data_IF_373114345842
#
_entry.id   IF_373114345842
#
_cell.length_a   1.000
_cell.length_b   1.000
_cell.length_c   1.000
_cell.angle_alpha   90.00
_cell.angle_beta   90.00
_cell.angle_gamma   90.00
#
_symmetry.space_group_name_H-M   'P 1'
#
loop_
_entity.id
_entity.type
_entity.pdbx_description
1 polymer ?
#
# COMPACT_ATOMS: atom_id res chain seq x y z
N UNK A 1 26.46 5.91 -18.34
CA UNK A 1 25.69 4.31 -18.58
C UNK A 1 25.75 3.47 -17.31
N UNK A 2 24.80 3.22 -17.35
CA UNK A 2 24.83 2.24 -15.94
C UNK A 2 25.18 0.79 -16.07
N UNK A 3 25.90 0.76 -15.37
CA UNK A 3 26.89 -0.58 -15.51
C UNK A 3 26.31 -1.92 -14.63
N UNK A 4 25.40 -1.40 -14.43
CA UNK A 4 24.39 -3.01 -13.83
C UNK A 4 23.03 -3.04 -14.15
N UNK A 5 22.64 -4.32 -14.89
CA UNK A 5 21.33 -4.46 -15.42
C UNK A 5 20.48 -4.03 -14.76
N UNK A 6 19.61 -3.53 -14.86
CA UNK A 6 17.82 -3.47 -14.47
C UNK A 6 17.53 -4.42 -13.65
N UNK A 7 17.91 -4.89 -12.53
CA UNK A 7 18.17 -6.40 -11.82
C UNK A 7 16.51 -7.05 -11.97
N UNK A 8 15.31 -6.57 -12.51
CA UNK A 8 14.06 -7.15 -12.97
C UNK A 8 14.24 -7.21 -14.68
N UNK A 9 14.29 -8.78 -15.18
CA UNK A 9 14.18 -8.91 -16.64
C UNK A 9 12.87 -8.71 -17.01
N UNK A 10 12.12 -9.06 -15.82
CA UNK A 10 10.21 -9.59 -16.06
C UNK A 10 9.93 -8.62 -14.90
N UNK A 11 8.62 -8.44 -15.32
CA UNK A 11 7.76 -7.47 -14.73
C UNK A 11 6.34 -8.67 -14.35
N UNK A 12 6.15 -8.92 -13.25
CA UNK A 12 4.80 -9.30 -13.16
C UNK A 12 3.71 -8.87 -12.51
N UNK A 13 2.13 -8.68 -12.51
CA UNK A 13 1.34 -7.89 -11.85
C UNK A 13 0.67 -9.07 -11.33
N UNK A 14 0.05 -8.89 -10.15
CA UNK A 14 -1.12 -9.61 -9.50
C UNK A 14 -2.15 -8.56 -8.86
N UNK A 15 -3.11 -8.34 -9.26
CA UNK A 15 -4.28 -7.75 -8.75
C UNK A 15 -5.30 -8.19 -8.04
N UNK A 16 -5.05 -7.82 -6.80
CA UNK A 16 -6.02 -8.42 -5.42
C UNK A 16 -7.29 -7.96 -5.19
N UNK A 17 -8.41 -8.77 -5.05
CA UNK A 17 -9.67 -7.72 -4.85
C UNK A 17 -9.55 -7.19 -3.18
N UNK A 18 -10.64 -6.53 -3.38
CA UNK A 18 -10.78 -5.73 -2.23
C UNK A 18 -11.30 -6.24 -0.93
N UNK A 19 -10.94 -6.50 0.46
CA UNK A 19 -11.06 -6.72 1.83
C UNK A 19 -12.31 -5.58 2.43
N UNK A 20 -13.13 -5.99 3.02
CA UNK A 20 -13.54 -5.09 4.19
C UNK A 20 -12.50 -4.75 5.16
N UNK A 21 -12.75 -3.10 5.13
CA UNK A 21 -11.76 -2.18 6.40
C UNK A 21 -12.25 -2.02 7.56
N UNK A 22 -10.86 -2.62 8.31
CA UNK A 22 -9.72 -2.72 8.22
C UNK A 22 -9.99 -4.54 8.16
N UNK A 23 -9.20 -4.93 6.94
CA UNK A 23 -9.35 -6.39 7.26
C UNK A 23 -8.11 -7.14 8.21
N UNK A 24 -8.37 -8.01 9.06
CA UNK A 24 -7.77 -8.66 9.80
C UNK A 24 -6.40 -9.72 9.24
N UNK A 25 -5.60 -9.94 9.77
CA UNK A 25 -4.54 -10.97 9.72
C UNK A 25 -5.67 -11.95 9.13
N UNK A 26 -5.75 -12.82 9.89
CA UNK A 26 -6.62 -13.84 9.72
C UNK A 26 -7.36 -13.94 8.08
N UNK A 27 -8.53 -12.73 8.43
CA UNK A 27 -8.68 -12.67 6.80
C UNK A 27 -8.43 -12.49 5.62
N UNK A 28 -7.18 -11.76 6.02
CA UNK A 28 -6.02 -11.56 4.93
C UNK A 28 -5.24 -12.63 4.55
N UNK A 29 -5.08 -13.34 5.32
CA UNK A 29 -4.10 -14.58 4.87
C UNK A 29 -5.18 -15.73 4.29
N UNK A 30 -6.00 -15.62 4.77
CA UNK A 30 -7.74 -16.80 4.35
C UNK A 30 -8.11 -16.47 2.61
N UNK A 31 -7.72 -14.74 2.43
CA UNK A 31 -8.43 -14.44 1.50
C UNK A 31 -6.98 -14.73 -0.12
N UNK A 32 -5.99 -14.45 0.36
CA UNK A 32 -4.49 -13.99 -0.68
C UNK A 32 -3.93 -15.19 -0.80
N UNK A 33 -3.50 -16.11 0.31
CA UNK A 33 -2.48 -17.27 1.30
C UNK A 33 -2.24 -18.05 -0.53
N UNK A 34 -3.71 -18.60 -0.41
CA UNK A 34 -3.49 -19.52 -1.71
C UNK A 34 -3.20 -19.13 -3.18
N UNK A 35 -3.51 -17.66 -3.33
CA UNK A 35 -3.16 -16.96 -4.62
C UNK A 35 -2.00 -16.66 -4.36
N UNK A 36 -1.24 -15.82 -3.48
CA UNK A 36 0.08 -16.26 -3.53
C UNK A 36 1.04 -17.64 -3.61
N UNK A 37 0.74 -18.77 -2.76
CA UNK A 37 1.40 -20.09 -2.76
C UNK A 37 1.22 -20.66 -4.63
N UNK A 38 0.40 -20.19 -4.87
CA UNK A 38 0.03 -20.60 -6.27
C UNK A 38 1.23 -19.70 -7.25
N UNK A 39 1.46 -18.77 -7.05
CA UNK A 39 2.16 -17.68 -8.38
C UNK A 39 3.63 -17.42 -7.49
N UNK A 40 4.21 -17.26 -6.43
CA UNK A 40 5.31 -17.18 -6.40
C UNK A 40 6.76 -18.33 -6.83
N UNK A 41 6.31 -19.76 -7.00
CA UNK A 41 7.01 -20.13 -7.62
C UNK A 41 7.32 -20.02 -9.19
N UNK A 42 6.10 -19.94 -9.64
CA UNK A 42 6.02 -19.67 -11.13
C UNK A 42 7.27 -18.04 -11.94
N UNK A 43 7.29 -17.19 -10.93
CA UNK A 43 7.91 -16.05 -10.68
C UNK A 43 9.60 -16.41 -10.58
N UNK A 44 10.16 -17.57 -10.21
CA UNK A 44 11.03 -17.46 -9.65
C UNK A 44 12.25 -17.56 -10.80
N UNK A 45 12.84 -16.78 -11.01
CA UNK A 45 13.75 -16.53 -12.68
C UNK A 45 14.44 -17.77 -12.57
N UNK A 46 14.89 -18.63 -13.80
CA UNK A 46 15.62 -19.44 -14.08
C UNK A 46 16.83 -19.03 -13.78
N UNK A 47 17.23 -17.77 -13.72
CA UNK A 47 18.93 -17.71 -13.56
C UNK A 47 18.97 -16.50 -12.10
N UNK A 48 20.03 -17.51 -11.11
CA UNK A 48 20.44 -16.93 -10.05
C UNK A 48 20.99 -15.48 -9.79
N UNK A 49 21.61 -14.89 -11.53
CA UNK A 49 21.98 -13.62 -11.44
C UNK A 49 21.28 -12.62 -11.19
N UNK A 50 20.03 -12.77 -11.65
CA UNK A 50 18.46 -11.93 -11.95
C UNK A 50 17.29 -12.28 -10.79
N UNK A 51 16.54 -11.07 -10.58
CA UNK A 51 15.38 -11.16 -9.73
C UNK A 51 14.47 -11.05 -11.21
N UNK A 52 13.01 -11.55 -10.65
CA UNK A 52 11.83 -11.34 -11.10
C UNK A 52 11.01 -9.96 -10.15
N UNK A 53 10.65 -9.24 -10.92
CA UNK A 53 9.79 -8.44 -10.15
C UNK A 53 8.23 -8.47 -10.47
N UNK A 54 7.90 -8.71 -9.10
CA UNK A 54 6.33 -9.06 -8.52
C UNK A 54 5.88 -7.57 -8.25
N UNK A 55 4.87 -6.78 -8.96
CA UNK A 55 3.76 -5.94 -8.34
C UNK A 55 2.32 -6.30 -7.85
N UNK A 56 2.30 -6.16 -6.51
CA UNK A 56 1.24 -6.17 -6.28
C UNK A 56 0.20 -5.41 -6.16
N UNK A 57 -1.13 -5.06 -6.37
CA UNK A 57 -1.76 -4.39 -6.60
C UNK A 57 -3.13 -4.46 -6.10
N UNK A 58 -3.51 -4.00 -4.25
CA UNK A 58 -4.09 -4.06 -3.45
C UNK A 58 -5.53 -3.05 -3.77
N UNK A 59 -6.61 -3.50 -4.29
CA UNK A 59 -8.01 -3.04 -4.47
C UNK A 59 -8.59 -2.34 -3.39
N UNK A 60 -8.75 -1.56 -3.13
CA UNK A 60 -9.56 -0.70 -1.78
C UNK A 60 -10.92 -0.84 -1.28
N UNK A 61 -11.24 -1.14 -0.28
CA UNK A 61 -12.45 -0.93 -0.40
C UNK A 61 -13.63 0.00 -0.09
N UNK A 62 -14.79 -0.07 -0.75
CA UNK A 62 -15.79 1.54 -0.83
C UNK A 62 -15.24 3.02 0.74
N UNK A 63 -15.31 1.88 1.85
CA UNK A 63 -14.77 2.44 2.90
C UNK A 63 -13.99 3.19 3.26
N UNK A 64 -12.94 3.02 2.53
CA UNK A 64 -11.84 3.75 2.58
C UNK A 64 -12.10 5.05 1.64
N UNK A 65 -12.28 6.17 2.22
CA UNK A 65 -12.26 7.44 1.90
C UNK A 65 -11.44 8.34 0.83
N UNK A 66 -11.17 7.73 -0.21
CA UNK A 66 -9.64 8.29 -0.81
C UNK A 66 -10.28 9.75 -1.89
N UNK A 67 -11.36 10.13 -1.39
CA UNK A 67 -11.58 11.80 -1.42
C UNK A 67 -10.50 12.20 -0.53
N UNK A 68 -10.14 11.70 0.48
CA UNK A 68 -9.38 13.04 2.16
C UNK A 68 -8.66 12.95 1.32
N UNK A 69 -7.65 13.91 2.23
CA UNK A 69 -5.82 13.93 1.99
C UNK A 69 -5.21 12.64 2.42
N UNK A 70 -4.12 12.15 2.10
CA UNK A 70 -3.87 10.72 1.79
C UNK A 70 -2.82 10.40 3.64
N UNK A 71 -2.46 11.95 4.66
CA UNK A 71 -2.46 11.51 5.89
C UNK A 71 -3.62 10.78 6.16
N UNK A 72 -4.62 11.22 6.23
CA UNK A 72 -5.80 10.78 6.94
C UNK A 72 -6.18 9.23 6.62
N UNK A 73 -5.91 9.27 5.47
CA UNK A 73 -5.49 7.02 5.38
C UNK A 73 -4.43 6.74 5.69
N UNK A 74 -3.19 7.28 6.57
CA UNK A 74 -1.98 7.09 6.49
C UNK A 74 -1.94 5.78 7.38
N UNK A 75 -2.84 5.55 8.46
CA UNK A 75 -2.59 4.59 9.37
C UNK A 75 -3.26 3.18 9.16
N UNK A 76 -4.48 3.55 8.52
CA UNK A 76 -5.24 1.74 7.81
C UNK A 76 -4.48 1.54 6.56
N UNK A 77 -3.87 2.10 5.66
CA UNK A 77 -3.40 1.92 4.47
C UNK A 77 -1.95 1.36 5.33
N UNK A 78 -1.07 2.08 6.25
CA UNK A 78 -0.11 1.39 6.97
C UNK A 78 -0.13 0.03 7.32
N UNK A 79 -0.85 -0.12 7.56
CA UNK A 79 -1.40 -1.77 8.38
C UNK A 79 -1.99 -2.70 7.39
N UNK A 80 -2.12 -2.16 6.34
CA UNK A 80 -2.75 -3.10 5.41
C UNK A 80 -1.63 -3.39 4.53
N UNK A 81 -0.57 -2.36 4.01
CA UNK A 81 0.99 -2.46 3.29
C UNK A 81 1.88 -3.86 4.30
N UNK A 82 1.58 -3.13 5.72
CA UNK A 82 2.52 -4.41 6.61
C UNK A 82 2.36 -5.41 6.65
N UNK A 83 0.92 -5.83 6.61
CA UNK A 83 0.47 -7.25 6.84
C UNK A 83 0.28 -7.82 5.58
N UNK A 84 0.40 -7.16 4.73
CA UNK A 84 0.00 -7.39 3.22
C UNK A 84 1.71 -8.18 2.89
N UNK A 85 2.91 -7.20 2.88
CA UNK A 85 4.37 -7.48 3.18
C UNK A 85 4.32 -8.92 3.96
N UNK A 86 3.77 -8.89 5.46
CA UNK A 86 4.11 -10.06 5.85
C UNK A 86 3.59 -10.90 5.50
N UNK A 87 2.80 -10.81 4.88
CA UNK A 87 1.95 -11.99 4.07
C UNK A 87 2.63 -12.72 3.25
N UNK A 88 3.19 -11.45 2.26
CA UNK A 88 4.24 -11.98 1.28
C UNK A 88 5.56 -13.36 1.60
N UNK A 89 6.27 -12.71 2.78
CA UNK A 89 7.31 -12.62 3.56
C UNK A 89 7.04 -14.50 3.71
N UNK A 90 6.10 -14.64 4.67
CA UNK A 90 5.05 -15.65 5.40
C UNK A 90 5.15 -16.78 3.64
N UNK A 91 4.59 -16.25 2.58
CA UNK A 91 4.07 -17.49 1.94
C UNK A 91 5.52 -17.80 1.11
N UNK A 92 6.33 -16.61 0.82
CA UNK A 92 7.85 -17.21 0.54
C UNK A 92 8.76 -18.04 0.85
N UNK A 93 8.78 -17.76 2.09
CA UNK A 93 9.12 -18.73 3.33
C UNK A 93 9.46 -20.10 3.58
N UNK A 94 7.77 -20.38 3.34
CA UNK A 94 7.42 -21.37 3.55
C UNK A 94 7.79 -22.24 2.03
N UNK A 95 7.78 -21.45 0.93
CA UNK A 95 8.61 -22.15 -0.18
C UNK A 95 9.68 -22.29 -0.55
N UNK A 96 10.90 -21.70 0.15
CA UNK A 96 11.96 -21.38 0.12
C UNK A 96 12.62 -20.45 -1.24
N UNK A 97 11.87 -19.52 -1.41
CA UNK A 97 11.67 -18.39 -2.31
C UNK A 97 12.44 -17.33 -1.50
N UNK A 98 13.43 -16.74 -2.08
CA UNK A 98 14.41 -15.89 -1.73
C UNK A 98 13.35 -14.42 -2.34
N UNK A 99 13.68 -13.59 -1.16
CA UNK A 99 12.84 -11.84 -1.47
C UNK A 99 14.13 -10.81 -1.60
N UNK A 100 13.88 -10.56 -2.46
CA UNK A 100 15.25 -9.28 -2.58
C UNK A 100 16.12 -9.54 -2.85
N UNK A 101 16.53 -10.98 -3.41
CA UNK A 101 18.43 -11.38 -3.25
C UNK A 101 18.23 -11.77 -4.98
N UNK A 102 19.63 -11.79 -5.15
CA UNK A 102 19.47 -12.09 -6.70
C UNK A 102 19.13 -13.86 -6.89
N UNK A 103 18.36 -14.33 -7.92
CA UNK A 103 17.72 -15.08 -7.95
C UNK A 103 16.51 -15.32 -7.69
N UNK A 104 16.01 -14.58 -6.82
CA UNK A 104 14.68 -14.22 -5.68
C UNK A 104 13.97 -13.40 -6.77
N UNK A 105 12.82 -12.75 -5.79
CA UNK A 105 12.10 -12.40 -6.07
C UNK A 105 11.63 -10.84 -5.98
N UNK A 106 11.77 -9.80 -6.40
CA UNK A 106 11.33 -8.08 -5.93
C UNK A 106 10.40 -8.04 -5.68
N UNK A 107 9.82 -7.93 -4.60
CA UNK A 107 8.14 -7.68 -4.42
C UNK A 107 7.44 -6.45 -4.33
N UNK A 108 6.79 -5.38 -4.57
CA UNK A 108 6.68 -4.38 -4.74
C UNK A 108 5.12 -4.20 -5.02
N UNK A 109 4.28 -3.70 -3.27
CA UNK A 109 3.16 -3.43 -2.90
C UNK A 109 2.68 -1.62 -3.70
N UNK A 110 1.20 -1.51 -3.68
CA UNK A 110 0.94 -0.47 -4.05
C UNK A 110 -0.71 -0.43 -4.26
N UNK A 111 -1.63 0.33 -3.66
CA UNK A 111 -2.78 0.24 -3.46
C UNK A 111 -3.93 1.04 -5.08
N UNK A 112 -5.05 0.17 -5.44
CA UNK A 112 -5.99 0.77 -6.35
C UNK A 112 -6.80 1.34 -5.27
N UNK A 113 -7.49 2.97 -6.47
CA UNK A 113 -8.69 2.85 -5.64
C UNK A 113 -10.13 1.96 -5.83
N UNK A 114 -11.03 2.51 -4.64
CA UNK A 114 -11.73 1.31 -5.18
C UNK A 114 -12.83 1.48 -6.72
N UNK A 115 -13.15 0.19 -6.96
CA UNK A 115 -13.66 0.20 -7.96
C UNK A 115 -14.69 1.24 -8.90
N UNK A 116 -15.52 1.30 -8.03
CA UNK A 116 -16.58 2.26 -8.12
C UNK A 116 -16.39 4.19 -8.02
N UNK A 117 -14.79 4.60 -7.98
CA UNK A 117 -14.29 5.32 -8.16
C UNK A 117 -14.17 5.78 -9.48
N UNK A 118 -14.92 6.46 -10.21
CA UNK A 118 -14.59 7.20 -11.46
C UNK A 118 -14.25 6.17 -12.85
N UNK A 119 -15.36 5.26 -13.49
CA UNK A 119 -14.81 4.72 -14.66
C UNK A 119 -14.23 5.50 -15.50
N UNK A 120 -13.97 6.98 -15.50
CA UNK A 120 -13.74 7.75 -16.67
C UNK A 120 -12.79 8.32 -15.91
N UNK A 121 -11.95 7.93 -14.66
CA UNK A 121 -10.89 8.80 -14.78
C UNK A 121 -10.02 8.76 -15.33
N UNK A 122 -8.98 10.14 -15.43
CA UNK A 122 -7.78 10.55 -16.53
C UNK A 122 -6.83 10.03 -15.91
N UNK A 123 -5.73 9.17 -16.78
CA UNK A 123 -4.43 8.93 -15.90
C UNK A 123 -3.43 10.01 -15.55
N UNK A 124 -3.01 9.44 -14.40
CA UNK A 124 -2.41 10.52 -13.53
C UNK A 124 -0.77 9.53 -13.42
N UNK A 125 -0.53 9.41 -14.04
CA UNK A 125 1.13 8.39 -13.99
C UNK A 125 2.07 8.72 -12.61
N UNK A 126 1.60 10.34 -11.99
CA UNK A 126 2.72 10.66 -10.53
C UNK A 126 1.93 10.88 -9.48
N UNK A 127 0.48 9.74 -9.49
CA UNK A 127 0.07 9.25 -7.88
C UNK A 127 0.35 8.40 -7.16
N UNK A 128 1.01 7.98 -7.53
CA UNK A 128 1.81 6.55 -6.65
C UNK A 128 1.82 7.05 -5.18
N UNK A 129 1.93 5.91 -4.29
CA UNK A 129 1.45 4.77 -3.99
C UNK A 129 -0.21 4.22 -4.33
N UNK A 130 -0.92 5.23 -4.41
CA UNK A 130 -2.14 5.32 -4.59
C UNK A 130 -2.66 5.31 -5.64
N UNK A 131 -3.63 4.41 -6.85
CA UNK A 131 -3.42 4.98 -7.82
C UNK A 131 -4.86 4.48 -8.41
N UNK A 132 -5.35 4.71 -9.68
CA UNK A 132 -6.57 4.74 -10.31
C UNK A 132 -6.15 3.65 -11.03
N UNK A 133 -7.57 2.51 -11.31
CA UNK A 133 -7.11 1.43 -12.65
C UNK A 133 -7.00 2.07 -13.59
N UNK A 134 -6.84 3.18 -14.65
CA UNK A 134 -6.75 3.70 -15.68
C UNK A 134 -5.06 3.66 -15.97
N UNK A 135 -4.82 4.95 -14.54
CA UNK A 135 -3.36 4.56 -14.50
C UNK A 135 -2.92 3.66 -14.48
N UNK A 136 -3.31 2.52 -13.39
CA UNK A 136 -2.44 1.12 -13.95
C UNK A 136 -2.16 0.91 -15.19
N UNK A 137 -3.68 0.88 -15.93
CA UNK A 137 -4.14 0.24 -17.43
C UNK A 137 -2.98 1.15 -18.13
N UNK A 138 -2.70 2.16 -17.88
CA UNK A 138 -1.90 3.09 -19.24
C UNK A 138 -0.45 3.01 -18.70
N UNK A 139 -0.15 2.70 -17.28
CA UNK A 139 1.60 1.86 -17.32
C UNK A 139 2.10 0.90 -17.69
N UNK A 140 1.11 0.24 -18.03
CA UNK A 140 1.34 -1.41 -18.59
C UNK A 140 2.10 -1.17 -19.66
N UNK A 141 2.70 -2.33 -20.14
CA UNK A 141 2.75 -2.64 -21.42
C UNK A 141 2.09 -4.20 -21.64
N UNK A 142 1.59 -4.18 -23.35
CA UNK A 142 0.38 -5.37 -23.27
C UNK A 142 0.83 -6.59 -23.25
N UNK A 143 2.34 -6.73 -23.30
CA UNK A 143 3.17 -8.21 -22.51
C UNK A 143 3.01 -8.59 -21.65
N UNK A 144 3.03 -7.24 -20.27
CA UNK A 144 2.80 -7.73 -18.79
C UNK A 144 2.11 -8.76 -18.60
N UNK A 145 2.50 -9.67 -17.93
CA UNK A 145 1.52 -11.26 -17.53
C UNK A 145 0.38 -10.38 -16.28
N UNK A 146 -0.17 -10.42 -15.98
CA UNK A 146 -1.32 -9.65 -15.17
C UNK A 146 -2.24 -11.16 -14.57
N UNK A 147 -2.02 -11.61 -13.38
CA UNK A 147 -2.72 -12.23 -12.40
C UNK A 147 -3.88 -11.66 -11.67
N UNK A 148 -4.96 -12.71 -11.36
CA UNK A 148 -5.98 -12.39 -10.39
C UNK A 148 -6.90 -13.42 -9.26
N UNK A 149 -7.05 -13.44 -8.07
CA UNK A 149 -7.94 -14.74 -7.99
C UNK A 149 -8.95 -15.13 -8.99
N UNK A 150 -8.67 -16.61 -9.01
CA UNK A 150 -10.23 -17.07 -10.05
C UNK A 150 -11.41 -17.03 -9.38
N UNK A 151 -11.62 -15.92 -8.22
CA UNK A 151 -12.97 -16.15 -7.09
C UNK A 151 -13.84 -15.19 -8.24
N UNK A 152 -15.40 -15.01 -8.30
CA UNK A 152 -16.14 -13.99 -8.65
C UNK A 152 -15.74 -12.66 -8.07
N UNK A 153 -14.82 -12.01 -7.67
CA UNK A 153 -14.75 -10.96 -6.97
C UNK A 153 -13.28 -10.30 -8.10
N UNK A 154 -12.52 -11.90 -8.14
CA UNK A 154 -11.39 -11.74 -9.08
C UNK A 154 -11.82 -11.06 -10.80
N UNK A 155 -13.05 -12.00 -11.26
CA UNK A 155 -13.52 -12.12 -12.25
C UNK A 155 -14.15 -10.67 -12.62
N UNK A 156 -14.79 -10.08 -11.46
CA UNK A 156 -15.33 -8.65 -11.40
C UNK A 156 -14.59 -7.71 -11.94
N UNK A 157 -13.47 -8.33 -11.38
CA UNK A 157 -11.79 -7.19 -11.21
C UNK A 157 -11.20 -7.25 -12.66
N UNK A 158 -11.16 -8.26 -13.34
CA UNK A 158 -10.70 -8.95 -14.91
C UNK A 158 -11.41 -7.79 -15.57
N UNK A 159 -12.73 -7.92 -15.36
CA UNK A 159 -13.53 -7.09 -16.48
C UNK A 159 -13.18 -5.72 -16.15
N UNK A 160 -13.45 -5.08 -15.27
CA UNK A 160 -13.23 -3.79 -14.60
C UNK A 160 -11.90 -3.38 -15.69
N UNK A 161 -10.33 -3.90 -15.09
CA UNK A 161 -9.00 -4.19 -15.75
C UNK A 161 -9.60 -4.06 -17.15
N UNK A 162 -10.07 -5.16 -17.74
CA UNK A 162 -9.84 -5.41 -19.51
C UNK A 162 -10.43 -3.95 -19.94
N UNK A 163 -11.83 -3.82 -19.62
CA UNK A 163 -12.41 -2.23 -19.87
C UNK A 163 -11.40 -1.14 -19.82
N UNK A 164 -10.67 -0.54 -18.57
CA UNK A 164 -9.48 0.33 -18.18
C UNK A 164 -8.50 0.19 -19.31
N UNK A 165 -8.00 -0.86 -19.55
CA UNK A 165 -6.92 -0.99 -20.03
C UNK A 165 -7.31 -1.24 -21.91
N UNK A 166 -8.56 -1.70 -22.60
CA UNK A 166 -8.67 -1.61 -23.73
C UNK A 166 -8.89 0.32 -24.00
N UNK A 167 -9.55 0.92 -23.08
CA UNK A 167 -9.68 2.39 -23.29
C UNK A 167 -8.22 2.87 -23.60
N UNK A 168 -7.20 2.46 -23.78
CA UNK A 168 -5.79 2.97 -23.92
C UNK A 168 -5.10 2.40 -24.72
N UNK A 169 -5.16 0.63 -24.73
CA UNK A 169 -4.38 0.22 -25.37
C UNK A 169 -5.29 -0.85 -26.74
N UNK A 170 -4.84 -0.82 -27.57
CA UNK A 170 -5.51 -1.69 -29.17
C UNK A 170 -5.37 -2.99 -28.63
N UNK A 171 -3.86 -3.55 -28.07
CA UNK A 171 -3.68 -4.95 -27.97
C UNK A 171 -4.95 -5.75 -26.31
N UNK A 172 -5.42 -6.65 -26.80
CA UNK A 172 -6.08 -7.35 -25.24
C UNK A 172 -4.97 -8.10 -24.33
N UNK A 173 -5.25 -7.45 -22.75
CA UNK A 173 -4.54 -7.94 -21.90
C UNK A 173 -4.41 -9.06 -21.53
N UNK A 174 -3.05 -9.85 -21.12
CA UNK A 174 -2.51 -11.05 -20.79
C UNK A 174 -2.97 -11.10 -19.45
N UNK A 175 -4.39 -11.43 -19.26
CA UNK A 175 -4.88 -12.21 -17.76
C UNK A 175 -5.07 -13.43 -17.11
N UNK A 176 -4.49 -13.99 -16.36
CA UNK A 176 -4.27 -15.39 -15.71
C UNK A 176 -5.29 -15.53 -14.22
N UNK A 177 -5.91 -16.16 -14.37
CA UNK A 177 -6.72 -16.58 -13.13
C UNK A 177 -5.94 -17.16 -12.53
N UNK A 178 -5.84 -17.47 -10.98
CA UNK A 178 -5.50 -18.32 -10.36
C UNK A 178 -6.13 -19.01 -9.02
N UNK A 179 -5.17 -19.83 -8.34
CA UNK A 179 -6.47 -20.06 -7.18
C UNK A 179 -6.63 -18.87 -6.46
N UNK A 180 -7.14 -19.19 -5.00
CA UNK A 180 -8.03 -18.50 -4.44
C UNK A 180 -8.69 -18.68 -3.59
N UNK A 181 -8.37 -18.00 -1.85
CA UNK A 181 -9.21 -18.68 -0.78
C UNK A 181 -10.67 -18.17 -0.49
N UNK A 182 -10.85 -18.38 0.70
CA UNK A 182 -12.36 -17.74 0.65
C UNK A 182 -12.25 -16.26 0.45
N UNK A 183 -13.43 -15.86 -0.44
CA UNK A 183 -13.99 -14.45 -1.19
C UNK A 183 -14.87 -13.59 0.89
N UNK A 184 -14.44 -12.60 0.73
CA UNK A 184 -15.45 -12.36 1.52
C UNK A 184 -16.88 -11.96 0.71
N UNK A 185 -18.32 -12.25 1.36
CA UNK A 185 -19.06 -12.66 0.27
C UNK A 185 -19.79 -10.91 0.59
N UNK A 186 -19.63 -10.54 -0.43
CA UNK A 186 -19.98 -9.25 -0.82
C UNK A 186 -21.98 -9.07 -0.57
N UNK A 187 -22.58 -7.79 0.36
CA UNK A 187 -23.49 -8.13 0.53
C UNK A 187 -24.54 -7.54 -0.28
N UNK A 188 -24.83 -8.64 -1.69
CA UNK A 188 -25.81 -8.22 -2.98
C UNK A 188 -26.52 -8.99 -1.97
N UNK A 189 -27.94 -7.64 -1.69
CA UNK A 189 -28.85 -7.75 -0.99
C UNK A 189 -29.85 -8.70 -2.67
N UNK A 190 -30.32 -9.90 -1.65
CA UNK A 190 -30.67 -11.10 -2.78
C UNK A 190 -32.00 -11.40 -1.51
N UNK A 191 -32.95 -11.18 -2.55
CA UNK A 191 -34.45 -11.20 -2.18
C UNK A 191 -34.73 -12.95 -2.71
N UNK A 192 -34.04 -13.96 -1.83
CA UNK A 192 -34.27 -15.41 -2.05
C UNK A 192 -36.00 -15.46 -2.29
N UNK A 193 -35.97 -15.81 -3.81
CA UNK A 193 -37.07 -16.34 -4.46
C UNK A 193 -36.49 -17.69 -4.82
N UNK A 194 -37.09 -18.61 -3.50
CA UNK A 194 -36.70 -20.15 -3.70
C UNK A 194 -37.69 -20.41 -4.75
N UNK A 195 -37.25 -20.98 -5.62
CA UNK A 195 -38.17 -22.16 -6.68
C UNK A 195 -37.01 -23.46 -6.68
N UNK A 196 -37.29 -24.52 -5.28
CA UNK A 196 -37.26 -26.10 -5.69
C UNK A 196 -38.64 -27.01 -6.92
N UNK A 197 -37.18 -27.19 -7.59
CA UNK A 197 -38.09 -28.02 -8.74
C UNK A 197 -38.39 -29.51 -8.02
N UNK A 198 -39.89 -30.04 -8.01
CA UNK A 198 -39.89 -30.97 -8.04
C UNK A 198 -40.84 -32.01 -8.87
N UNK A 199 -40.94 -32.42 -9.89
CA UNK A 199 -41.57 -33.36 -10.24
C UNK A 199 -42.33 -34.58 -9.75
N UNK A 200 -43.94 -34.13 -9.39
CA UNK A 200 -44.82 -35.57 -9.82
C UNK A 200 -46.52 -35.28 -9.79
N UNK A 201 -46.43 -35.16 -11.29
CA UNK A 201 -47.91 -36.18 -11.58
C UNK A 201 -49.35 -35.68 -10.70
N UNK A 202 -50.29 -35.59 -11.78
CA UNK A 202 -51.75 -35.54 -11.62
C UNK A 202 -52.93 -36.10 -10.39
N UNK A 203 -53.98 -35.49 -10.40
CA UNK A 203 -55.14 -36.22 -10.67
C UNK A 203 -55.50 -35.59 -8.80
N UNK A 204 -57.10 -35.07 -9.34
CA UNK A 204 -58.05 -34.96 -8.56
C UNK A 204 -58.77 -34.55 -6.86
N UNK A 205 -59.41 -33.84 -7.56
CA UNK A 205 -60.54 -33.46 -6.63
C UNK A 205 -60.67 -33.13 -4.73
N UNK A 206 -61.42 -31.96 -4.62
CA UNK A 206 -63.05 -32.18 -3.33
C UNK A 206 -62.39 -31.34 -2.53
N UNK A 207 -62.95 -30.20 -2.27
CA UNK A 207 -64.40 -29.68 -1.46
C UNK A 207 -64.22 -29.14 0.45
N UNK A 208 -64.91 -28.20 0.53
CA UNK A 208 -65.25 -27.74 1.60
C UNK A 208 -64.24 -27.19 2.62
N UNK A 209 -64.53 -26.08 2.50
CA UNK A 209 -65.90 -25.05 3.91
C UNK A 209 -65.95 -25.55 4.90
N UNK A 210 -65.81 -24.34 5.67
CA UNK A 210 -66.16 -23.91 7.15
C UNK A 210 -65.01 -23.77 8.30
N UNK A 211 -64.90 -22.36 9.13
CA UNK A 211 -65.52 -21.34 9.58
C UNK A 211 -65.50 -22.05 11.03
N UNK A 212 -65.12 -20.37 11.85
CA UNK A 212 -65.63 -19.98 13.29
C UNK A 212 -64.59 -20.60 14.21
N UNK A 213 -64.23 -19.99 15.68
CA UNK A 213 -64.77 -18.72 15.66
C UNK A 213 -64.60 -18.42 17.26
N UNK A 214 -64.85 -17.36 17.77
CA UNK A 214 -64.46 -17.02 18.96
C UNK A 214 -62.95 -16.97 19.94
N UNK A 215 -62.08 -16.13 20.24
CA UNK A 215 -62.89 -14.88 20.90
C UNK A 215 -62.67 -14.98 22.79
N UNK A 216 -61.74 -14.24 23.47
CA UNK A 216 -62.04 -14.05 25.18
C UNK A 216 -60.63 -13.12 25.36
N UNK A 217 -59.97 -12.15 25.32
CA UNK A 217 -60.33 -11.09 26.94
C UNK A 217 -59.92 -11.64 28.00
N UNK A 218 -59.01 -11.41 28.77
CA UNK A 218 -58.71 -9.85 29.13
C UNK A 218 -57.43 -9.75 30.00
N UNK A 219 -56.49 -9.06 30.49
CA UNK A 219 -56.76 -7.66 31.20
C UNK A 219 -55.83 -8.14 32.37
N UNK A 220 -54.57 -7.51 32.20
CA UNK A 220 -54.39 -6.10 33.93
C UNK A 220 -53.74 -7.15 34.98
N UNK A 221 -52.71 -6.72 35.53
CA UNK A 221 -51.65 -5.65 36.04
C UNK A 221 -50.82 -5.80 37.55
N UNK A 222 -50.07 -5.02 37.49
CA UNK A 222 -49.75 -4.38 38.99
C UNK A 222 -48.71 -5.33 39.44
N UNK A 223 -47.18 -4.98 39.47
CA UNK A 223 -46.72 -4.31 40.52
C UNK A 223 -46.28 -4.97 41.95
N UNK A 224 -45.39 -5.49 42.59
CA UNK A 224 -44.21 -5.00 43.90
C UNK A 224 -43.58 -5.93 44.25
N UNK A 225 -42.67 -4.89 44.69
CA UNK A 225 -41.25 -4.64 45.57
C UNK A 225 -40.91 -5.88 46.34
N UNK A 226 -40.09 -6.39 46.60
CA UNK A 226 -38.71 -6.21 47.31
C UNK A 226 -37.83 -7.02 47.74
N UNK A 227 -36.61 -6.70 47.95
CA UNK A 227 -35.34 -6.99 48.87
C UNK A 227 -33.94 -7.10 48.42
N UNK A 228 -33.56 -6.29 48.87
CA UNK A 228 -31.90 -6.44 48.97
C UNK A 228 -31.05 -7.38 49.12
N UNK A 229 -29.61 -6.76 48.48
CA UNK A 229 -28.32 -7.68 48.79
C UNK A 229 -27.05 -7.22 48.40
N UNK A 230 -26.43 -6.46 49.28
CA UNK A 230 -25.07 -5.81 48.58
C UNK A 230 -24.09 -7.13 48.39
N UNK A 231 -23.10 -7.10 47.17
CA UNK A 231 -21.41 -7.25 47.68
C UNK A 231 -20.76 -7.00 46.55
N UNK A 232 -19.49 -6.31 47.00
CA UNK A 232 -18.88 -5.39 46.49
C UNK A 232 -18.20 -5.54 44.70
N UNK A 233 -17.72 -4.43 44.62
CA UNK A 233 -16.94 -3.94 43.22
C UNK A 233 -15.74 -4.70 43.27
N UNK A 234 -15.13 -5.43 42.04
CA UNK A 234 -14.08 -5.52 41.72
C UNK A 234 -13.80 -4.73 40.37
N UNK A 235 -12.76 -4.03 40.16
CA UNK A 235 -12.85 -3.04 39.50
C UNK A 235 -11.88 -4.02 38.01
N UNK A 236 -12.51 -3.82 37.03
CA UNK A 236 -11.95 -4.20 35.87
C UNK A 236 -11.37 -2.90 35.27
N UNK A 237 -9.78 -3.79 35.40
CA UNK A 237 -8.44 -2.58 34.63
C UNK A 237 -8.82 -2.82 33.18
N UNK A 238 -9.18 -1.65 32.98
CA UNK A 238 -9.47 -0.91 31.23
C UNK A 238 -8.52 -1.06 30.39
N UNK A 239 -8.13 -2.12 29.97
CA UNK A 239 -6.79 -2.34 28.86
C UNK A 239 -6.77 -0.56 27.97
N UNK A 240 -5.75 -0.02 28.40
CA UNK A 240 -5.52 1.10 27.41
C UNK A 240 -5.42 1.52 25.85
N UNK A 241 -6.23 1.96 25.51
CA UNK A 241 -6.56 1.96 24.07
C UNK A 241 -5.86 3.12 23.54
N UNK A 242 -4.81 3.18 22.54
CA UNK A 242 -4.21 3.76 22.06
C UNK A 242 -4.73 5.17 21.11
N UNK A 243 -4.54 5.80 21.98
CA UNK A 243 -5.10 7.14 21.20
C UNK A 243 -5.17 7.24 19.60
N UNK A 244 -5.53 7.13 18.84
CA UNK A 244 -5.23 7.39 17.18
C UNK A 244 -5.09 8.86 17.13
N UNK A 245 -3.96 9.19 16.99
CA UNK A 245 -3.04 10.61 16.82
C UNK A 245 -4.02 10.74 15.08
N UNK A 246 -5.39 11.99 15.76
CA UNK A 246 -5.75 12.18 14.79
C UNK A 246 -4.98 13.42 13.87
N UNK A 247 -4.32 13.13 12.40
CA UNK A 247 -3.73 13.95 11.95
C UNK A 247 -4.25 14.76 11.18
N UNK A 248 -4.66 16.01 11.85
CA UNK A 248 -5.36 17.29 11.08
C UNK A 248 -5.67 16.90 9.13
N UNK A 249 -6.50 17.36 8.82
CA UNK A 249 -6.55 17.69 7.10
C UNK A 249 -5.29 18.05 6.31
N UNK A 250 -4.29 18.90 7.32
CA UNK A 250 -2.85 19.35 6.55
C UNK A 250 -2.60 18.42 5.63
N UNK A 251 -2.22 19.25 4.37
CA UNK A 251 -1.00 18.81 3.51
C UNK A 251 -0.37 18.82 3.14
N UNK A 252 0.82 17.91 3.18
CA UNK A 252 2.01 18.16 3.49
C UNK A 252 2.78 18.60 1.91
N UNK A 253 3.36 19.24 2.10
CA UNK A 253 4.20 19.53 0.62
C UNK A 253 5.41 18.82 0.68
N UNK A 254 6.34 18.40 1.96
CA UNK A 254 7.38 18.03 1.87
C UNK A 254 7.87 17.47 3.38
N UNK A 255 7.28 15.81 2.64
CA UNK A 255 7.94 14.82 3.74
C UNK A 255 9.09 14.25 3.61
N UNK A 256 9.70 14.25 4.88
CA UNK A 256 11.03 13.62 5.13
C UNK A 256 11.03 11.90 5.62
N UNK A 257 12.26 11.49 5.02
CA UNK A 257 12.57 9.76 5.37
C UNK A 257 14.29 9.69 5.63
N UNK A 258 14.92 9.10 6.68
CA UNK A 258 16.13 9.08 7.40
C UNK A 258 16.20 7.36 7.03
N UNK A 259 17.16 6.94 6.16
CA UNK A 259 17.88 5.74 6.60
C UNK A 259 18.96 5.33 6.04
N UNK A 260 19.71 4.13 6.17
CA UNK A 260 20.97 4.00 5.04
C UNK A 260 20.51 3.18 3.67
N UNK A 261 19.48 2.43 3.98
CA UNK A 261 19.10 1.91 2.52
C UNK A 261 20.37 1.44 2.04
N UNK A 262 20.49 0.29 2.65
CA UNK A 262 22.07 -0.33 2.43
C UNK A 262 20.97 -1.91 1.71
N UNK A 263 21.65 -2.43 0.69
CA UNK A 263 20.69 -4.06 0.39
C UNK A 263 19.34 -3.64 0.73
N UNK A 264 18.38 -3.34 -0.38
CA UNK A 264 16.94 -2.92 -0.12
C UNK A 264 16.35 -3.62 -0.04
N UNK A 265 16.02 -4.36 1.27
CA UNK A 265 15.30 -5.47 1.95
C UNK A 265 13.67 -4.76 2.07
N UNK A 266 12.50 -5.66 2.19
CA UNK A 266 10.98 -5.59 2.67
C UNK A 266 10.90 -4.20 3.46
N UNK A 267 11.32 -4.61 4.50
CA UNK A 267 11.63 -3.33 5.68
C UNK A 267 11.75 -1.92 4.99
N UNK A 268 12.71 -1.78 4.46
CA UNK A 268 12.87 -0.63 3.17
C UNK A 268 12.15 0.13 2.47
N UNK A 269 11.22 -1.28 1.95
CA UNK A 269 10.20 -1.04 0.98
C UNK A 269 9.01 -0.45 1.85
N UNK A 270 8.32 -1.55 2.71
CA UNK A 270 7.50 -0.67 3.72
C UNK A 270 7.64 0.68 3.98
N UNK A 271 8.82 0.96 4.21
CA UNK A 271 9.12 2.54 4.86
C UNK A 271 9.09 3.62 3.38
N UNK A 272 9.69 3.16 2.77
CA UNK A 272 9.56 3.88 1.31
C UNK A 272 8.14 4.05 0.68
N UNK A 273 7.60 2.93 0.50
CA UNK A 273 5.81 3.26 0.15
C UNK A 273 5.66 3.71 1.42
N UNK A 274 5.60 3.81 2.28
CA UNK A 274 4.51 4.55 3.37
C UNK A 274 4.82 5.67 3.18
N UNK A 275 6.25 6.48 2.84
CA UNK A 275 6.69 7.58 2.76
C UNK A 275 5.99 8.43 1.82
N UNK A 276 5.79 7.92 0.81
CA UNK A 276 4.92 8.36 -0.44
C UNK A 276 3.12 8.35 0.16
N UNK A 277 2.95 8.30 1.07
CA UNK A 277 1.48 8.70 1.77
C UNK A 277 1.11 9.59 2.17
N UNK A 278 1.59 10.33 3.09
CA UNK A 278 1.58 11.88 3.27
C UNK A 278 1.95 12.70 2.05
N UNK A 279 2.67 12.53 1.17
CA UNK A 279 3.02 13.49 0.41
C UNK A 279 2.08 13.48 -0.54
N UNK A 280 0.66 13.74 -0.35
CA UNK A 280 -0.56 13.36 -1.54
C UNK A 280 -0.27 14.67 -2.85
N UNK A 281 -0.77 14.00 -3.61
CA UNK A 281 -0.69 14.67 -5.22
C UNK A 281 -1.47 15.67 -5.27
N UNK A 282 -0.98 17.25 -5.28
CA UNK A 282 -1.82 18.39 -5.68
C UNK A 282 -1.59 19.07 -6.69
N UNK A 283 -3.10 19.58 -7.56
CA UNK A 283 -2.80 20.45 -8.33
C UNK A 283 -1.81 21.41 -8.49
N UNK A 284 -1.25 21.64 -6.39
CA UNK A 284 -0.84 23.05 -6.76
C UNK A 284 0.78 22.90 -6.67
N UNK A 285 1.08 24.48 -7.55
CA UNK A 285 2.69 24.85 -7.18
C UNK A 285 3.03 25.47 -5.40
N UNK A 286 4.22 25.21 -4.98
CA UNK A 286 5.09 24.45 -5.44
C UNK A 286 5.02 23.07 -5.72
N UNK A 287 6.04 22.30 -6.69
CA UNK A 287 5.79 21.16 -6.46
C UNK A 287 5.61 20.09 -5.17
N UNK A 288 4.95 19.21 -5.05
CA UNK A 288 4.95 18.13 -3.48
C UNK A 288 6.45 17.50 -3.83
N UNK A 289 7.63 17.56 -2.19
CA UNK A 289 9.00 17.45 -2.20
C UNK A 289 8.99 16.00 -1.23
N UNK A 290 10.29 15.17 -1.35
CA UNK A 290 10.27 13.80 -0.66
C UNK A 290 11.99 13.94 -0.49
N UNK A 291 12.40 14.58 0.94
CA UNK A 291 13.57 13.85 1.28
C UNK A 291 13.88 12.90 1.17
N UNK A 292 14.95 12.25 1.07
CA UNK A 292 15.26 10.59 1.50
C UNK A 292 16.52 10.96 2.18
N UNK A 293 17.24 10.79 3.36
CA UNK A 293 18.56 11.56 3.55
C UNK A 293 18.90 9.78 4.00
N UNK A 294 19.92 9.94 3.19
CA UNK A 294 20.64 9.00 3.19
C UNK A 294 22.32 8.39 3.80
N UNK A 295 22.38 7.40 5.01
CA UNK A 295 23.73 8.19 5.95
C UNK A 295 24.63 8.16 4.83
N UNK A 296 25.55 8.99 5.68
CA UNK A 296 27.31 8.68 5.43
C UNK A 296 27.93 7.28 5.75
N UNK A 297 29.07 6.92 5.34
CA UNK A 297 30.03 5.38 6.25
C UNK A 297 29.98 5.69 7.34
N UNK A 298 30.31 7.45 7.43
CA UNK A 298 30.68 7.54 9.18
C UNK A 298 30.18 8.25 10.57
N UNK A 299 28.93 7.82 9.80
CA UNK A 299 27.52 7.62 10.61
C UNK A 299 27.38 6.58 10.95
N UNK A 300 27.89 5.51 10.45
CA UNK A 300 27.75 3.93 10.50
C UNK A 300 29.13 3.42 11.66
N UNK A 301 29.92 4.28 11.79
CA UNK A 301 31.64 3.93 12.15
C UNK A 301 31.12 2.78 13.32
N UNK A 302 30.50 3.19 13.99
CA UNK A 302 30.10 2.40 15.45
C UNK A 302 29.74 1.04 15.32
N UNK A 303 28.62 0.50 14.23
CA UNK A 303 28.06 -0.33 13.95
C UNK A 303 29.00 -1.26 13.34
N UNK A 304 28.84 -2.64 13.91
CA UNK A 304 29.41 -3.67 13.34
C UNK A 304 29.29 -4.10 11.69
N UNK A 305 30.27 -4.04 10.74
CA UNK A 305 30.08 -3.96 8.95
C UNK A 305 30.11 -2.96 8.77
N UNK A 306 30.77 -1.73 9.41
CA UNK A 306 30.75 -0.78 8.52
C UNK A 306 31.75 -0.63 7.11
N UNK A 307 32.34 -1.49 7.05
CA UNK A 307 33.23 -2.12 5.93
C UNK A 307 32.34 -2.78 4.54
N UNK A 308 31.20 -3.12 5.08
CA UNK A 308 30.35 -3.94 4.17
C UNK A 308 29.50 -3.10 2.92
N UNK A 309 29.43 -1.54 3.60
CA UNK A 309 28.50 -1.33 3.01
C UNK A 309 28.25 -0.69 1.58
N UNK A 310 27.56 -0.92 0.43
CA UNK A 310 27.85 0.14 -0.51
C UNK A 310 27.78 1.42 -0.77
N UNK A 311 28.76 1.83 -1.98
CA UNK A 311 28.98 3.62 -1.98
C UNK A 311 27.71 3.50 -1.66
N UNK A 312 27.80 5.08 -1.23
CA UNK A 312 26.43 6.39 -1.54
C UNK A 312 25.51 6.29 -2.86
N UNK A 313 26.73 6.63 -4.38
CA UNK A 313 25.74 6.48 -4.74
C UNK A 313 25.27 5.52 -5.58
N UNK A 314 25.09 4.19 -5.03
CA UNK A 314 24.59 2.63 -5.51
C UNK A 314 23.39 2.84 -4.62
N UNK A 315 23.41 2.80 -3.14
CA UNK A 315 22.56 3.13 -2.60
C UNK A 315 21.00 4.42 -3.01
N UNK A 316 21.51 5.53 -3.53
CA UNK A 316 21.12 6.41 -4.34
C UNK A 316 20.17 5.80 -5.38
N UNK A 317 20.84 5.14 -6.05
CA UNK A 317 20.83 4.64 -7.16
C UNK A 317 19.41 3.64 -7.15
N UNK A 318 19.33 2.88 -6.15
CA UNK A 318 18.09 1.82 -5.76
C UNK A 318 17.50 2.24 -5.13
N UNK A 319 17.71 3.47 -4.56
CA UNK A 319 16.45 3.47 -3.63
C UNK A 319 15.54 4.44 -4.81
N UNK A 320 15.98 5.26 -5.82
CA UNK A 320 16.01 5.83 -6.64
C UNK A 320 14.43 4.48 -7.74
N UNK A 321 15.57 4.21 -7.82
CA UNK A 321 14.69 2.90 -9.19
C UNK A 321 13.42 2.35 -8.13
N UNK A 322 13.82 2.15 -6.73
CA UNK A 322 12.72 1.58 -6.28
C UNK A 322 11.65 2.46 -6.23
N UNK A 323 11.76 3.72 -5.58
CA UNK A 323 10.51 5.21 -5.36
C UNK A 323 10.14 5.52 -6.45
N UNK A 324 10.79 5.02 -7.55
CA UNK A 324 10.34 5.60 -9.12
C UNK A 324 9.04 4.56 -9.09
N UNK A 325 9.33 3.49 -8.73
CA UNK A 325 8.34 2.39 -9.38
C UNK A 325 7.40 2.21 -8.90
N UNK A 326 6.99 2.86 -7.55
CA UNK A 326 5.41 3.21 -6.54
C UNK A 326 5.22 4.35 -6.94
N UNK A 327 6.14 5.20 -7.23
CA UNK A 327 5.81 6.61 -7.72
C UNK A 327 5.06 6.70 -9.18
N UNK A 328 5.94 6.56 -9.96
CA UNK A 328 5.79 6.99 -11.11
C UNK A 328 4.97 5.25 -11.95
N UNK A 329 3.43 6.20 -12.22
CA UNK A 329 3.54 4.64 -13.08
C UNK A 329 2.93 5.09 -14.48
N UNK A 330 4.12 5.56 -15.28
CA UNK A 330 3.68 5.83 -16.82
C UNK A 330 4.56 4.59 -17.57
N UNK A 331 3.77 4.37 -18.89
CA UNK A 331 4.89 3.45 -19.52
C UNK A 331 6.45 3.47 -19.62
N UNK A 332 7.16 2.54 -19.48
CA UNK A 332 8.53 2.12 -19.34
C UNK A 332 9.22 2.97 -20.24
N UNK A 333 8.81 3.65 -21.59
CA UNK A 333 9.42 4.00 -22.43
C UNK A 333 9.58 5.87 -22.40
N UNK A 334 8.46 6.31 -21.26
CA UNK A 334 8.20 7.79 -20.96
C UNK A 334 8.84 8.10 -20.12
N UNK A 335 9.16 6.79 -18.71
CA UNK A 335 9.60 7.50 -17.42
C UNK A 335 10.89 8.29 -17.43
N UNK A 336 11.55 7.75 -18.14
CA UNK A 336 12.93 8.66 -18.81
C UNK A 336 12.75 9.89 -19.43
N UNK A 337 11.99 10.46 -19.84
CA UNK A 337 11.41 11.47 -20.33
C UNK A 337 10.63 12.10 -19.45
N UNK A 338 10.05 11.74 -18.91
CA UNK A 338 9.59 12.56 -17.49
C UNK A 338 10.20 12.97 -16.22
N UNK A 339 11.91 12.26 -16.51
CA UNK A 339 12.57 12.31 -15.34
C UNK A 339 13.73 13.16 -15.78
N UNK A 340 14.16 14.35 -14.19
CA UNK A 340 15.43 15.24 -14.77
C UNK A 340 15.93 14.74 -13.28
N UNK A 341 17.36 14.49 -13.45
CA UNK A 341 18.43 14.01 -12.53
C UNK A 341 19.52 15.20 -12.24
N UNK A 342 19.33 15.90 -11.09
CA UNK A 342 20.32 17.29 -11.20
C UNK A 342 21.26 16.54 -9.43
N UNK A 343 22.40 17.54 -9.84
CA UNK A 343 23.46 16.80 -8.96
C UNK A 343 23.74 18.07 -8.30
N UNK A 344 23.25 18.27 -6.70
CA UNK A 344 23.46 19.38 -6.32
C UNK A 344 24.24 19.72 -4.93
N UNK A 345 25.09 20.50 -4.90
CA UNK A 345 26.37 20.48 -4.03
C UNK A 345 25.97 21.84 -3.17
N UNK A 346 25.77 22.06 -2.15
CA UNK A 346 25.40 23.02 -1.13
C UNK A 346 26.49 23.46 -0.10
N UNK A 347 27.15 25.24 0.06
CA UNK A 347 28.34 24.31 1.40
C UNK A 347 26.98 24.07 2.91
N UNK A 348 27.82 23.54 3.61
CA UNK A 348 27.64 23.21 4.63
C UNK A 348 27.05 21.51 4.83
N UNK A 349 26.36 21.13 6.00
CA UNK A 349 25.97 19.58 6.72
C UNK A 349 25.50 19.26 5.34
N UNK A 350 25.02 18.20 4.90
CA UNK A 350 24.16 17.50 4.33
C UNK A 350 23.77 18.07 3.12
N UNK A 351 25.07 19.03 2.35
CA UNK A 351 24.50 19.98 1.25
C UNK A 351 24.77 19.07 -0.54
N UNK A 352 24.96 17.85 -0.22
CA UNK A 352 25.24 16.70 -1.42
C UNK A 352 24.18 16.04 -1.54
N UNK A 353 23.21 16.06 -2.72
CA UNK A 353 22.09 16.06 -2.98
C UNK A 353 22.03 15.61 -4.57
N UNK A 354 21.23 14.38 -4.36
CA UNK A 354 21.22 14.02 -5.80
C UNK A 354 19.25 14.11 -6.15
N UNK A 355 18.88 15.16 -7.00
CA UNK A 355 17.72 15.27 -6.97
C UNK A 355 16.88 15.15 -8.32
N UNK A 356 16.35 14.13 -8.00
CA UNK A 356 14.75 13.60 -9.25
C UNK A 356 13.61 14.52 -9.01
N UNK A 357 13.27 14.86 -10.22
CA UNK A 357 12.37 15.66 -10.69
C UNK A 357 11.33 15.47 -11.69
N UNK A 358 10.31 14.66 -11.76
CA UNK A 358 9.47 13.96 -12.30
C UNK A 358 8.42 15.12 -12.80
N UNK A 359 8.26 15.37 -14.04
CA UNK A 359 7.37 16.14 -14.38
C UNK A 359 6.53 15.35 -15.69
N UNK A 360 5.15 15.68 -15.38
CA UNK A 360 4.10 14.92 -16.47
C UNK A 360 4.20 15.30 -18.00
N UNK A 361 4.70 14.64 -19.01
CA UNK A 361 4.84 14.45 -20.17
C UNK A 361 3.25 15.36 -20.61
N UNK A 362 3.06 16.41 -21.51
CA UNK A 362 2.23 16.89 -22.47
C UNK A 362 1.21 16.05 -22.92
N UNK A 363 0.24 15.91 -22.60
CA UNK A 363 -1.11 15.11 -23.27
C UNK A 363 -1.13 15.21 -24.94
N UNK A 364 -1.18 14.15 -25.09
CA UNK A 364 -0.60 13.91 -26.88
C UNK A 364 -2.34 14.16 -27.15
N UNK A 365 -3.00 14.07 -26.84
CA UNK A 365 -4.24 14.42 -27.19
C UNK A 365 -5.45 15.97 -27.03
N UNK A 366 -5.97 16.59 -27.48
CA UNK A 366 -6.90 18.08 -26.72
C UNK A 366 -7.47 17.42 -25.81
N UNK A 367 -8.47 16.42 -25.71
CA UNK A 367 -9.10 16.08 -24.56
C UNK A 367 -8.48 15.71 -23.35
N UNK A 368 -7.17 15.57 -23.37
CA UNK A 368 -6.70 14.86 -22.50
C UNK A 368 -5.60 16.51 -22.08
N UNK A 369 -5.17 17.87 -23.10
CA UNK A 369 -4.66 18.51 -22.48
C UNK A 369 -6.02 19.25 -21.83
N UNK A 370 -7.29 19.40 -21.73
CA UNK A 370 -8.22 19.89 -21.38
C UNK A 370 -8.15 19.56 -19.81
N UNK A 371 -7.91 18.72 -19.71
CA UNK A 371 -8.50 17.71 -18.34
C UNK A 371 -6.90 17.58 -16.95
N UNK A 372 -5.75 17.73 -17.97
CA UNK A 372 -4.46 18.05 -17.62
C UNK A 372 -4.21 19.21 -16.58
N UNK A 373 -5.04 20.32 -16.71
CA UNK A 373 -5.00 22.18 -15.87
C UNK A 373 -5.48 21.31 -14.96
N UNK A 374 -5.65 20.29 -14.25
CA UNK A 374 -6.64 20.29 -12.70
C UNK A 374 -6.40 19.73 -12.23
N UNK A 375 -4.95 18.48 -12.01
CA UNK A 375 -4.59 17.82 -11.09
C UNK A 375 -3.15 16.97 -11.07
N UNK A 376 -2.43 17.23 -11.87
CA UNK A 376 -1.26 16.45 -11.95
C UNK A 376 0.27 17.62 -11.91
N UNK A 377 0.36 17.93 -10.44
CA UNK A 377 1.82 18.64 -10.81
C UNK A 377 3.25 17.51 -10.44
N UNK A 378 4.52 18.37 -10.84
CA UNK A 378 5.61 17.73 -11.23
C UNK A 378 6.07 17.48 -9.27
N UNK A 379 6.71 16.62 -9.28
CA UNK A 379 7.02 15.55 -7.67
C UNK A 379 8.53 16.16 -7.50
N UNK A 380 9.06 16.22 -6.73
CA UNK A 380 10.78 16.31 -6.40
C UNK A 380 11.33 15.20 -5.28
N UNK A 381 12.11 14.18 -5.67
CA UNK A 381 12.57 14.08 -4.44
C UNK A 381 14.18 14.21 -4.36
N UNK A 382 14.39 14.48 -3.75
CA UNK A 382 16.09 14.66 -2.89
C UNK A 382 16.70 13.18 -2.35
N UNK A 383 17.38 12.99 -2.96
CA UNK A 383 18.31 11.82 -2.49
C UNK A 383 19.64 12.88 -1.51
N UNK A 384 19.56 13.21 -0.30
CA UNK A 384 20.39 14.05 0.58
C UNK A 384 21.55 13.21 1.15
N UNK A 385 22.30 13.29 0.72
CA UNK A 385 23.66 12.41 1.89
C UNK A 385 23.55 13.39 2.98
N UNK A 386 23.11 12.17 4.19
CA UNK A 386 22.77 12.82 5.89
C UNK A 386 24.19 12.41 6.21
N UNK A 387 25.02 13.14 7.10
CA UNK A 387 26.08 13.31 7.77
C UNK A 387 26.28 13.62 9.40
N UNK A 388 25.41 14.04 9.57
CA UNK A 388 24.96 14.07 11.02
C UNK A 388 23.29 13.28 11.57
N UNK A 389 23.19 13.42 12.84
CA UNK A 389 21.40 12.44 13.13
C UNK A 389 20.70 13.17 12.53
N UNK A 390 20.35 14.40 12.45
CA UNK A 390 19.15 15.48 12.20
C UNK A 390 19.40 14.96 10.70
N UNK A 391 20.37 15.57 9.90
CA UNK A 391 20.19 15.73 8.33
C UNK A 391 19.52 16.72 7.97
N UNK A 392 18.78 17.13 6.76
CA UNK A 392 18.22 18.45 6.50
C UNK A 392 16.92 19.00 7.61
N UNK A 393 16.19 18.14 8.33
CA UNK A 393 15.13 17.97 8.80
C UNK A 393 15.34 19.10 10.02
N UNK A 394 16.51 19.87 10.63
CA UNK A 394 17.27 20.96 11.18
C UNK A 394 17.16 22.39 10.35
N UNK A 395 17.69 22.05 9.26
CA UNK A 395 17.92 23.12 7.92
C UNK A 395 17.16 23.67 6.89
N UNK A 396 16.56 22.60 6.78
CA UNK A 396 15.06 22.99 5.61
C UNK A 396 13.54 23.32 6.37
N UNK A 397 13.48 24.31 6.43
CA UNK A 397 12.01 25.09 7.06
C UNK A 397 10.63 24.02 6.51
N UNK A 398 10.75 24.23 5.08
CA UNK A 398 9.47 23.70 4.75
C UNK A 398 9.88 22.02 4.93
N UNK A 399 10.10 21.71 5.36
CA UNK A 399 9.86 20.09 6.00
C UNK A 399 8.66 20.31 6.86
N UNK A 400 7.82 19.37 7.05
CA UNK A 400 6.29 19.51 7.93
C UNK A 400 6.19 18.17 8.42
N UNK A 401 6.88 17.26 7.62
CA UNK A 401 6.68 15.92 8.45
C UNK A 401 7.69 14.98 8.45
N UNK A 402 7.84 13.34 9.22
CA UNK A 402 9.02 12.65 8.59
C UNK A 402 7.90 11.32 8.71
N UNK A 403 8.81 10.34 8.35
CA UNK A 403 8.18 8.96 8.59
C UNK A 403 9.35 8.49 9.08
N UNK A 404 9.00 7.86 10.19
CA UNK A 404 10.07 7.05 10.95
C UNK A 404 9.42 5.34 10.87
N UNK A 405 10.59 4.45 11.43
CA UNK A 405 10.45 3.07 11.95
C UNK A 405 10.98 3.02 13.28
N UNK A 406 10.38 1.76 13.88
CA UNK A 406 10.05 1.66 15.44
C UNK A 406 11.84 1.76 15.12
N UNK A 407 12.97 1.38 14.62
CA UNK A 407 14.24 1.72 14.75
C UNK A 407 14.47 3.09 14.96
N UNK A 408 14.02 4.12 13.99
CA UNK A 408 14.32 5.52 13.62
C UNK A 408 13.35 6.60 15.08
N UNK A 409 12.14 5.81 15.72
CA UNK A 409 11.50 6.49 16.50
C UNK A 409 12.27 7.74 16.90
N UNK A 410 13.30 7.43 18.15
CA UNK A 410 14.22 8.14 18.89
C UNK A 410 14.61 9.16 18.00
N UNK A 411 15.14 8.99 16.73
CA UNK A 411 15.91 10.09 15.88
C UNK A 411 14.43 10.82 15.52
N UNK A 412 13.30 10.65 15.53
CA UNK A 412 12.62 11.57 15.26
C UNK A 412 11.79 12.10 16.31
N UNK A 413 12.39 11.76 17.68
CA UNK A 413 11.84 12.56 18.67
C UNK A 413 12.81 13.60 18.76
N UNK A 414 14.25 13.19 18.67
CA UNK A 414 15.30 14.46 19.04
C UNK A 414 15.50 15.38 17.62
N UNK A 415 14.70 14.88 16.50
CA UNK A 415 14.42 16.16 15.86
C UNK A 415 13.38 17.20 16.29
N UNK A 416 12.57 16.54 16.69
CA UNK A 416 11.02 17.74 17.09
C UNK A 416 11.76 18.45 18.51
N UNK A 417 12.76 17.73 18.89
CA UNK A 417 13.29 18.48 20.10
C UNK A 417 14.02 19.87 19.58
N UNK A 418 14.79 19.05 18.88
CA UNK A 418 15.72 19.91 18.14
C UNK A 418 15.19 21.15 17.61
N UNK A 419 13.94 20.54 16.91
CA UNK A 419 13.59 22.04 15.91
C UNK A 419 12.41 23.10 16.96
N UNK A 420 12.30 22.33 18.20
CA UNK A 420 10.98 23.33 19.18
C UNK A 420 12.84 24.12 19.80
N UNK A 421 14.08 23.56 20.17
CA UNK A 421 14.94 24.48 20.58
C UNK A 421 15.43 25.48 19.76
N UNK A 422 15.22 25.51 18.13
CA UNK A 422 15.16 26.61 17.31
C UNK A 422 13.78 27.35 17.29
N UNK A 423 12.87 27.02 18.10
CA UNK A 423 12.12 28.00 18.09
C UNK A 423 11.11 27.42 16.55
N UNK A 424 11.14 26.30 15.80
CA UNK A 424 10.74 25.81 14.79
C UNK A 424 9.48 24.82 15.17
N UNK A 425 8.31 24.33 14.29
CA UNK A 425 7.20 23.91 14.67
C UNK A 425 7.82 22.81 14.76
N UNK A 426 7.61 21.51 15.29
CA UNK A 426 7.59 20.29 15.21
C UNK A 426 7.02 19.48 13.91
N UNK A 427 7.77 18.47 13.04
CA UNK A 427 7.26 18.01 12.71
C UNK A 427 5.85 16.64 12.75
N UNK A 428 5.12 16.90 11.88
CA UNK A 428 4.02 15.20 11.82
C UNK A 428 4.79 14.14 11.54
N UNK A 429 5.13 13.40 12.80
CA UNK A 429 5.69 12.13 12.72
C UNK A 429 4.57 10.92 12.60
N UNK A 430 5.12 10.30 11.48
CA UNK A 430 4.08 9.10 10.90
C UNK A 430 4.82 7.65 11.26
N UNK A 431 4.93 6.49 12.12
CA UNK A 431 6.07 5.16 12.58
C UNK A 431 4.93 4.45 11.70
N UNK A 432 5.71 3.53 11.08
CA UNK A 432 5.83 2.35 10.59
C UNK A 432 6.17 1.21 11.17
N UNK A 433 5.75 0.10 11.53
CA UNK A 433 6.21 -1.22 12.30
C UNK A 433 6.46 -2.01 11.52
N UNK A 434 7.85 -1.85 11.01
CA UNK A 434 8.51 -2.82 10.71
C UNK A 434 9.19 -4.22 10.95
N UNK A 435 9.12 -3.97 12.73
CA UNK A 435 9.74 -4.98 13.49
C UNK A 435 8.80 -6.51 13.42
N UNK A 436 7.94 -6.05 13.35
CA UNK A 436 6.70 -7.37 13.46
C UNK A 436 7.07 -8.64 12.07
N UNK A 437 7.26 -7.97 10.92
CA UNK A 437 7.58 -8.54 9.75
C UNK A 437 9.04 -9.68 10.55
N UNK A 438 10.08 -9.20 10.82
CA UNK A 438 11.21 -9.67 11.57
C UNK A 438 10.78 -10.66 12.76
N UNK A 439 9.99 -9.52 13.53
CA UNK A 439 9.58 -10.82 14.77
C UNK A 439 8.80 -12.43 14.12
N UNK A 440 7.65 -12.16 13.47
CA UNK A 440 6.86 -13.27 12.57
C UNK A 440 7.91 -14.06 12.26
N UNK A 441 8.89 -14.23 11.01
CA UNK A 441 9.58 -14.94 10.65
C UNK A 441 10.68 -15.55 11.58
N UNK A 442 10.96 -14.63 12.76
CA UNK A 442 11.34 -15.81 13.94
C UNK A 442 10.71 -16.53 14.56
N UNK A 443 9.67 -15.89 14.79
CA UNK A 443 9.00 -17.24 15.79
C UNK A 443 8.85 -18.46 15.03
N UNK A 444 8.39 -18.46 13.49
CA UNK A 444 8.11 -19.72 12.47
C UNK A 444 9.61 -19.95 12.75
N UNK A 445 10.75 -19.82 12.54
CA UNK A 445 11.83 -20.48 12.73
C UNK A 445 11.96 -21.29 13.79
N UNK A 446 11.70 -20.68 14.84
CA UNK A 446 12.00 -21.36 16.15
C UNK A 446 10.31 -22.40 16.26
N UNK A 447 9.25 -22.16 15.83
CA UNK A 447 8.07 -23.26 15.42
C UNK A 447 8.75 -24.58 14.25
N UNK A 448 9.70 -23.98 13.84
CA UNK A 448 9.95 -25.30 12.85
C UNK A 448 9.25 -25.18 11.77
N UNK A 449 8.77 -23.94 11.32
CA UNK A 449 7.70 -24.08 9.94
C UNK A 449 8.35 -22.82 9.13
N UNK A 450 10.19 -22.94 8.63
CA UNK A 450 10.95 -22.19 8.33
C UNK A 450 12.09 -23.23 7.87
#
# INVERSE_FOLDING_TARGET
MSKHPDMSADKSLIILPSLPNPPSRPALASAYTPTLTSLLPKLVPASTKQSSRLDIALVLDSSYDTSQPRPALFAPLETLLRDTYSLVCLVAAQQGIDLDLPGGLDVRVFFLHPLSSHADATPSPLSGPLINLATLAASLSPATPVYVPGSDAGLSLTRAFSTAFNHVHSAKPSVTPLSHGSSPAQPHGTTATTTAASTATAASTATAASTATAASTATTASTATTASATTAAATATTASTASATIHPSVIHKSIAVGGTFDHLHIGHKLLLTATLLPASPQPAHPPRTITVGITDQDLLANKKHASVLEPWAWRVERTAAFVESILCFAPAADVPKMRRIDQLHHPGVNGRITRYTYTPLPPTTRAALARQFVDESSVIINYTLITDPFGPTITEHDITGIVVSAETRGGGSAVNDKRVDKGWNPLDVWEISSTEIRRRLVEMAKEGKL
#
